data_IF_680605241343
#
_entry.id   IF_680605241343
#
_cell.length_a   1.000
_cell.length_b   1.000
_cell.length_c   1.000
_cell.angle_alpha   90.00
_cell.angle_beta   90.00
_cell.angle_gamma   90.00
#
_symmetry.space_group_name_H-M   'P 1'
#
loop_
_entity.id
_entity.type
_entity.pdbx_description
1 polymer ?
#
# COMPACT_ATOMS: atom_id res chain seq x y z
N UNK A 1 -11.61 23.18 13.68
CA UNK A 1 -10.52 23.67 12.93
C UNK A 1 -10.36 22.09 12.90
N UNK A 2 -10.29 21.65 11.82
CA UNK A 2 -10.14 20.36 11.56
C UNK A 2 -8.11 19.95 11.32
N UNK A 3 -7.42 18.91 11.99
CA UNK A 3 -6.03 18.83 11.71
C UNK A 3 -6.18 17.52 11.05
N UNK A 4 -4.73 17.92 10.42
CA UNK A 4 -4.64 16.46 9.21
C UNK A 4 -2.96 16.30 9.03
N UNK A 5 -2.50 15.29 8.91
CA UNK A 5 -1.19 14.51 8.28
C UNK A 5 -1.42 15.05 6.70
N UNK A 6 0.21 15.21 6.28
CA UNK A 6 -0.13 15.32 4.52
C UNK A 6 -0.45 14.57 4.03
N UNK A 7 -0.81 13.18 4.54
CA UNK A 7 -1.41 11.84 3.73
C UNK A 7 -2.86 11.94 3.95
N UNK A 8 -3.47 12.56 5.22
CA UNK A 8 -5.07 13.04 5.05
C UNK A 8 -5.17 14.53 4.25
N UNK A 9 -4.26 15.21 4.30
CA UNK A 9 -4.85 16.35 3.18
C UNK A 9 -4.27 15.93 1.90
N UNK A 10 -3.67 15.23 1.45
CA UNK A 10 -3.78 14.54 0.01
C UNK A 10 -5.18 13.85 -0.58
N UNK A 11 -5.98 13.51 0.19
CA UNK A 11 -7.29 13.08 0.14
C UNK A 11 -7.99 14.36 -0.29
N UNK A 12 -7.96 15.39 -0.03
CA UNK A 12 -9.01 16.66 -0.67
C UNK A 12 -8.08 17.37 -1.30
N UNK A 13 -7.10 17.36 -1.09
CA UNK A 13 -6.67 17.37 -2.37
C UNK A 13 -6.44 17.07 -3.93
N UNK A 14 -6.98 16.14 -3.77
CA UNK A 14 -7.13 14.84 -5.06
C UNK A 14 -8.62 14.99 -5.15
N UNK A 15 -9.61 15.28 -4.37
CA UNK A 15 -10.51 15.82 -4.65
C UNK A 15 -10.80 17.03 -5.16
N UNK A 16 -10.06 18.48 -5.17
CA UNK A 16 -10.21 19.66 -5.33
C UNK A 16 -9.76 19.13 -7.20
N UNK A 17 -8.18 18.49 -7.21
CA UNK A 17 -7.55 18.35 -8.17
C UNK A 17 -8.24 17.82 -9.36
N UNK A 18 -9.45 16.70 -9.22
CA UNK A 18 -10.22 16.28 -9.91
C UNK A 18 -10.95 16.38 -10.24
N UNK A 19 -11.90 17.46 -9.36
CA UNK A 19 -13.01 18.49 -10.20
C UNK A 19 -12.44 19.42 -10.90
N UNK A 20 -11.09 19.55 -10.43
CA UNK A 20 -10.69 21.03 -11.41
C UNK A 20 -10.34 20.27 -12.82
N UNK A 21 -9.79 19.57 -12.86
CA UNK A 21 -9.13 18.81 -14.56
C UNK A 21 -10.35 17.64 -15.21
N UNK A 22 -11.21 17.26 -14.28
CA UNK A 22 -12.53 16.96 -14.70
C UNK A 22 -12.02 15.44 -15.48
N UNK A 23 -10.79 14.72 -15.22
CA UNK A 23 -10.24 13.51 -16.28
C UNK A 23 -9.75 12.77 -14.92
N UNK A 24 -9.24 11.38 -15.23
CA UNK A 24 -8.55 10.42 -14.68
C UNK A 24 -7.36 10.25 -15.64
N UNK A 25 -6.39 10.59 -15.41
CA UNK A 25 -5.08 10.51 -16.68
C UNK A 25 -4.36 8.76 -16.12
N UNK A 26 -4.28 7.88 -16.72
CA UNK A 26 -3.60 6.46 -16.41
C UNK A 26 -2.01 6.83 -16.43
N UNK A 27 -1.93 6.44 -15.57
CA UNK A 27 -0.07 6.07 -15.03
C UNK A 27 0.50 4.69 -15.74
N UNK A 28 1.93 4.44 -16.33
CA UNK A 28 2.89 3.68 -16.39
C UNK A 28 3.24 3.16 -15.02
N UNK A 29 4.49 1.94 -15.41
CA UNK A 29 4.89 1.36 -14.33
C UNK A 29 6.56 2.42 -13.26
N UNK A 30 6.64 3.69 -14.78
CA UNK A 30 7.56 4.41 -14.18
C UNK A 30 6.97 5.93 -13.63
N UNK A 31 5.66 5.84 -13.03
CA UNK A 31 4.94 6.90 -12.68
C UNK A 31 4.72 8.29 -13.58
N UNK A 32 4.88 7.61 -15.17
CA UNK A 32 4.48 8.75 -16.54
C UNK A 32 3.07 8.48 -16.68
N UNK A 33 2.30 9.59 -17.63
CA UNK A 33 1.27 9.70 -18.24
C UNK A 33 1.69 8.35 -19.11
N UNK A 34 0.05 7.72 -19.74
CA UNK A 34 0.05 7.13 -20.72
C UNK A 34 -0.88 8.00 -21.57
N UNK A 35 0.29 8.30 -22.87
CA UNK A 35 -0.88 9.27 -23.48
C UNK A 35 -2.24 8.92 -24.29
N UNK A 36 -3.31 9.21 -24.80
CA UNK A 36 -4.09 9.37 -25.53
C UNK A 36 -5.03 8.35 -24.82
N UNK A 37 -4.99 8.28 -23.36
CA UNK A 37 -6.37 7.48 -22.90
C UNK A 37 -6.10 8.51 -21.42
N UNK A 38 -7.58 8.56 -21.13
CA UNK A 38 -8.58 9.27 -20.05
C UNK A 38 -9.82 8.68 -20.17
N UNK A 39 -9.94 9.02 -18.57
CA UNK A 39 -11.31 8.28 -18.10
C UNK A 39 -12.40 9.65 -18.33
N UNK A 40 -13.04 10.85 -18.70
CA UNK A 40 -13.79 11.49 -18.05
C UNK A 40 -14.73 11.40 -16.62
N UNK A 41 -14.89 12.27 -15.79
CA UNK A 41 -15.44 12.26 -14.66
C UNK A 41 -16.61 12.55 -14.83
N UNK A 42 -17.86 11.94 -14.33
CA UNK A 42 -19.15 12.19 -14.67
C UNK A 42 -19.65 13.35 -13.13
N UNK A 43 -18.88 11.93 -12.20
CA UNK A 43 -19.31 13.03 -10.61
C UNK A 43 -18.24 11.86 -9.70
N UNK A 44 -18.29 12.68 -8.59
CA UNK A 44 -17.21 11.67 -7.34
C UNK A 44 -17.92 11.90 -6.15
N UNK A 45 -18.57 10.67 -5.66
CA UNK A 45 -19.16 10.06 -4.52
C UNK A 45 -18.44 10.44 -3.34
N UNK A 46 -19.12 10.86 -2.12
CA UNK A 46 -18.53 10.91 -1.02
C UNK A 46 -20.05 10.88 0.34
N UNK A 47 -19.60 9.87 1.11
CA UNK A 47 -20.29 9.38 1.79
C UNK A 47 -19.87 10.07 3.49
N UNK A 48 -20.28 10.61 4.58
CA UNK A 48 -20.17 10.62 5.52
C UNK A 48 -21.09 11.28 6.24
N UNK A 49 -20.87 10.97 8.18
CA UNK A 49 -21.54 10.93 9.15
C UNK A 49 -22.95 12.15 8.83
N UNK A 50 -23.06 12.89 7.96
CA UNK A 50 -24.09 13.47 7.91
C UNK A 50 -24.38 13.35 6.24
N UNK A 51 -24.52 12.88 5.77
CA UNK A 51 -25.03 12.07 4.49
C UNK A 51 -24.22 12.02 3.10
N UNK A 52 -24.74 11.21 2.09
CA UNK A 52 -23.63 11.07 0.84
C UNK A 52 -24.09 12.14 0.08
N UNK A 53 -22.77 12.89 -0.16
CA UNK A 53 -23.09 13.92 -1.60
C UNK A 53 -22.54 13.71 -2.75
N UNK A 54 -23.07 14.23 -3.58
CA UNK A 54 -22.57 13.75 -5.26
C UNK A 54 -22.06 14.94 -5.72
N UNK A 55 -20.74 14.94 -6.13
CA UNK A 55 -20.20 16.44 -6.80
C UNK A 55 -20.16 16.15 -8.20
N UNK A 56 -20.76 16.62 -9.12
CA UNK A 56 -21.21 16.60 -10.53
C UNK A 56 -20.88 17.72 -11.55
N UNK A 57 -19.65 16.64 -12.41
CA UNK A 57 -19.36 18.10 -13.57
C UNK A 57 -20.32 18.47 -14.66
N UNK A 58 -20.85 19.32 -14.78
CA UNK A 58 -21.37 20.10 -15.71
C UNK A 58 -20.60 21.19 -16.40
N UNK A 59 -19.80 21.02 -17.18
CA UNK A 59 -19.07 21.81 -17.87
C UNK A 59 -17.98 22.22 -17.39
N UNK A 60 -18.31 23.82 -16.92
CA UNK A 60 -17.54 24.43 -16.18
C UNK A 60 -17.63 24.72 -14.80
N UNK A 61 -18.75 24.17 -14.43
CA UNK A 61 -19.57 24.20 -12.99
C UNK A 61 -19.36 22.66 -12.61
N UNK A 62 -19.33 22.77 -10.81
CA UNK A 62 -19.63 21.62 -10.35
C UNK A 62 -20.83 21.35 -9.40
N UNK A 63 -22.02 20.74 -9.51
CA UNK A 63 -23.24 20.80 -8.94
C UNK A 63 -22.90 19.87 -7.83
N UNK A 64 -23.29 20.43 -6.47
CA UNK A 64 -23.33 19.59 -5.55
C UNK A 64 -24.22 19.28 -4.85
N UNK A 65 -24.98 17.79 -4.67
CA UNK A 65 -26.33 17.04 -4.55
C UNK A 65 -25.71 16.74 -3.20
N UNK A 66 -27.40 16.57 -2.30
CA UNK A 66 -27.09 15.61 -1.18
C UNK A 66 -28.03 16.30 -0.09
N UNK A 67 -28.46 16.92 -0.30
CA UNK A 67 -28.78 18.09 0.63
C UNK A 67 -30.20 18.46 -0.42
N UNK A 68 -31.40 19.32 0.49
CA UNK A 68 -32.43 19.77 -0.41
C UNK A 68 -32.27 20.77 -1.14
N UNK A 69 -30.72 21.68 -0.97
CA UNK A 69 -30.30 22.29 -2.06
C UNK A 69 -29.04 22.07 -3.16
N UNK A 70 -29.32 22.53 -4.02
CA UNK A 70 -28.15 22.02 -4.99
C UNK A 70 -27.07 23.96 -4.97
N UNK A 71 -25.36 23.17 -4.59
CA UNK A 71 -24.59 24.09 -5.01
C UNK A 71 -24.02 24.11 -6.17
N UNK A 72 -23.89 25.22 -6.83
CA UNK A 72 -23.46 25.38 -7.98
C UNK A 72 -21.90 26.28 -7.77
N UNK A 73 -21.08 25.50 -7.83
CA UNK A 73 -19.31 25.77 -7.70
C UNK A 73 -18.26 25.71 -9.08
N UNK A 74 -17.66 26.96 -9.48
CA UNK A 74 -17.29 26.91 -11.11
C UNK A 74 -15.55 26.16 -10.59
N UNK A 75 -15.61 25.20 -11.86
CA UNK A 75 -14.57 24.35 -11.99
C UNK A 75 -13.07 25.15 -11.13
N UNK A 76 -13.31 26.25 -11.74
CA UNK A 76 -11.80 27.54 -11.40
C UNK A 76 -11.58 27.43 -9.58
N UNK A 77 -12.56 27.64 -9.28
CA UNK A 77 -12.65 27.73 -7.56
C UNK A 77 -11.89 26.40 -6.92
N UNK A 78 -11.76 25.05 -7.97
CA UNK A 78 -11.22 23.81 -7.23
C UNK A 78 -9.91 24.08 -7.67
N UNK A 79 -9.43 24.65 -8.57
CA UNK A 79 -8.37 24.46 -9.40
C UNK A 79 -7.36 25.57 -8.68
N UNK A 80 -8.08 27.10 -7.77
CA UNK A 80 -7.64 27.48 -7.31
C UNK A 80 -7.41 26.99 -5.80
N UNK A 81 -8.22 26.21 -5.48
CA UNK A 81 -7.90 25.43 -3.77
C UNK A 81 -7.08 24.57 -3.95
N UNK A 82 -6.85 24.19 -5.57
CA UNK A 82 -6.29 22.52 -5.10
C UNK A 82 -4.48 23.44 -5.07
N UNK A 83 -4.34 24.31 -5.83
CA UNK A 83 -3.31 24.26 -5.64
C UNK A 83 -2.66 25.49 -4.63
N UNK A 84 -3.50 26.51 -4.02
CA UNK A 84 -3.56 26.18 -2.63
C UNK A 84 -2.74 25.69 -1.90
N UNK A 85 -4.08 24.56 -1.48
CA UNK A 85 -3.71 22.80 -0.89
C UNK A 85 -2.28 22.63 -0.76
N UNK A 86 -1.95 22.44 -2.14
CA UNK A 86 -0.71 21.36 -2.61
C UNK A 86 0.37 22.24 -1.92
N UNK A 87 0.07 23.82 -1.99
CA UNK A 87 1.26 24.91 -1.67
C UNK A 87 1.59 24.39 -0.05
N UNK A 88 0.57 24.21 0.74
CA UNK A 88 0.36 24.16 2.08
C UNK A 88 0.93 22.99 2.98
N UNK A 89 0.52 21.75 1.79
CA UNK A 89 0.68 20.28 2.23
C UNK A 89 2.41 20.73 1.95
N UNK A 90 3.03 21.29 1.18
CA UNK A 90 4.60 20.88 0.41
C UNK A 90 5.24 22.06 1.82
N UNK A 91 4.85 23.19 1.87
CA UNK A 91 5.87 24.17 2.97
C UNK A 91 5.77 23.54 4.51
N UNK A 92 4.39 22.54 4.52
CA UNK A 92 4.00 22.24 6.41
C UNK A 92 5.18 21.41 6.88
N UNK A 93 5.95 21.83 7.70
CA UNK A 93 6.83 20.64 8.06
C UNK A 93 6.49 20.08 9.78
N UNK A 94 5.07 20.25 9.99
CA UNK A 94 4.73 19.76 11.19
C UNK A 94 3.99 18.52 10.61
N UNK A 95 3.83 17.12 11.90
CA UNK A 95 3.78 15.73 11.99
C UNK A 95 1.65 16.03 11.20
N UNK A 96 1.31 17.08 12.08
CA UNK A 96 -0.46 17.34 11.50
C UNK A 96 -0.45 18.54 11.47
N UNK A 97 -1.50 19.68 10.82
CA UNK A 97 -1.50 20.60 11.16
C UNK A 97 -2.86 20.86 10.53
N UNK A 98 -3.43 22.42 10.58
CA UNK A 98 -4.18 23.31 10.30
C UNK A 98 -4.63 23.60 9.16
N UNK A 99 -5.38 23.98 8.09
CA UNK A 99 -5.33 25.10 7.14
C UNK A 99 -6.68 25.55 7.36
N UNK A 100 -7.22 26.41 7.56
CA UNK A 100 -8.48 27.11 8.19
C UNK A 100 -8.96 27.55 6.84
N UNK A 101 -8.61 28.24 5.71
CA UNK A 101 -9.08 28.80 4.60
C UNK A 101 -9.35 27.30 3.70
N UNK A 102 -8.68 26.21 3.77
CA UNK A 102 -9.39 25.37 3.16
C UNK A 102 -10.33 24.21 3.42
N UNK A 103 -10.70 24.69 5.38
CA UNK A 103 -11.84 23.79 5.97
C UNK A 103 -12.92 25.09 5.58
N UNK A 104 -12.86 26.59 5.46
CA UNK A 104 -13.72 27.26 5.43
C UNK A 104 -14.49 26.49 3.81
N UNK A 105 -13.48 26.54 2.64
CA UNK A 105 -14.07 25.77 1.76
C UNK A 105 -14.87 24.43 1.38
N UNK A 106 -14.02 23.76 2.25
CA UNK A 106 -14.33 22.58 2.57
C UNK A 106 -15.65 22.63 2.95
N UNK A 107 -15.93 23.44 4.22
CA UNK A 107 -17.26 23.37 4.54
C UNK A 107 -18.67 24.09 3.46
N UNK A 108 -18.52 24.76 2.82
CA UNK A 108 -19.16 25.40 1.87
C UNK A 108 -19.53 24.51 0.61
N UNK A 109 -18.59 23.62 0.43
CA UNK A 109 -19.03 22.42 -0.51
C UNK A 109 -19.74 21.28 -0.11
N UNK A 110 -20.05 21.19 1.38
CA UNK A 110 -20.54 20.01 1.95
C UNK A 110 -19.45 18.95 2.54
N UNK A 111 -18.13 19.60 2.38
CA UNK A 111 -16.66 18.47 3.14
C UNK A 111 -16.66 18.42 4.34
N UNK A 112 -16.84 17.10 4.89
CA UNK A 112 -17.15 18.05 6.57
C UNK A 112 -15.43 17.44 7.01
N UNK A 113 -14.78 15.99 6.43
CA UNK A 113 -14.28 15.39 7.47
C UNK A 113 -12.87 14.97 5.92
N UNK A 114 -11.64 15.17 6.68
CA UNK A 114 -11.09 15.13 5.77
C UNK A 114 -10.61 13.08 4.74
N UNK A 115 -10.78 12.09 5.68
CA UNK A 115 -10.78 11.06 5.09
C UNK A 115 -12.42 10.56 4.97
N UNK A 116 -12.31 9.28 4.54
CA UNK A 116 -13.25 8.59 4.34
C UNK A 116 -13.30 7.51 5.12
N UNK A 117 -14.12 6.30 5.87
CA UNK A 117 -14.86 5.64 6.91
C UNK A 117 -13.58 4.79 6.20
N UNK A 118 -12.66 4.31 7.59
CA UNK A 118 -11.58 3.30 8.48
C UNK A 118 -11.86 1.89 7.58
N UNK A 119 -13.13 1.66 7.40
CA UNK A 119 -14.13 0.05 7.13
C UNK A 119 -13.37 -0.40 5.55
N UNK A 120 -12.91 0.53 4.96
CA UNK A 120 -12.75 0.32 3.73
C UNK A 120 -11.59 0.57 3.56
N UNK A 121 -10.73 -0.01 2.14
CA UNK A 121 -9.64 0.34 1.56
C UNK A 121 -9.92 1.22 0.39
N UNK A 122 -11.36 2.21 0.39
CA UNK A 122 -12.04 3.01 -0.83
C UNK A 122 -11.86 4.19 -0.25
N UNK A 123 -10.40 5.32 -0.24
CA UNK A 123 -10.59 6.91 -0.04
C UNK A 123 -11.43 7.47 -1.01
N UNK A 124 -11.80 7.23 -2.14
CA UNK A 124 -12.59 7.81 -3.16
C UNK A 124 -13.62 7.66 -3.95
N UNK A 125 -14.83 7.78 -4.25
CA UNK A 125 -15.55 6.74 -5.21
C UNK A 125 -15.79 7.97 -6.33
N UNK A 126 -15.87 7.37 -7.67
CA UNK A 126 -15.35 8.01 -8.57
C UNK A 126 -16.56 7.40 -9.62
N UNK A 127 -17.98 8.09 -10.34
CA UNK A 127 -18.76 7.71 -11.82
C UNK A 127 -17.55 8.36 -12.81
N UNK A 128 -17.13 7.35 -13.66
CA UNK A 128 -16.37 7.71 -15.01
C UNK A 128 -16.90 7.29 -16.17
N UNK A 129 -16.59 8.17 -17.26
CA UNK A 129 -17.32 7.45 -18.61
C UNK A 129 -16.45 6.83 -19.40
N UNK A 130 -16.56 5.33 -19.36
CA UNK A 130 -15.59 4.71 -19.91
C UNK A 130 -15.97 4.51 -21.52
N UNK A 131 -15.15 5.66 -22.25
CA UNK A 131 -15.08 5.18 -23.89
C UNK A 131 -14.96 4.54 -24.45
N UNK A 132 -14.69 3.11 -23.71
CA UNK A 132 -14.45 2.19 -25.09
C UNK A 132 -15.38 1.44 -24.87
N UNK A 133 -16.13 1.06 -23.99
CA UNK A 133 -17.50 0.01 -23.65
C UNK A 133 -18.79 1.53 -23.22
N UNK A 134 -18.59 2.30 -23.75
CA UNK A 134 -19.68 3.57 -23.65
C UNK A 134 -20.51 3.40 -22.14
N UNK A 135 -19.67 2.88 -20.84
CA UNK A 135 -20.65 2.76 -19.54
C UNK A 135 -19.83 3.48 -18.81
N UNK A 136 -21.02 4.18 -17.70
CA UNK A 136 -20.48 4.67 -16.50
C UNK A 136 -20.12 4.14 -15.31
N UNK A 137 -19.35 3.11 -15.05
CA UNK A 137 -19.11 2.78 -14.16
C UNK A 137 -18.88 3.83 -12.60
N UNK A 138 -19.24 3.37 -11.55
CA UNK A 138 -18.81 3.32 -10.34
C UNK A 138 -17.53 3.18 -9.33
N UNK A 139 -16.47 3.69 -9.67
CA UNK A 139 -14.96 2.95 -9.08
C UNK A 139 -14.95 3.86 -8.03
N UNK A 140 -14.13 2.33 -7.06
CA UNK A 140 -13.35 2.88 -5.58
C UNK A 140 -12.50 2.81 -6.27
N UNK A 141 -11.55 4.00 -5.78
CA UNK A 141 -9.78 3.89 -5.59
C UNK A 141 -9.22 4.23 -4.25
N UNK A 142 -8.61 4.11 -4.00
CA UNK A 142 -7.57 4.45 -2.99
C UNK A 142 -6.51 4.95 -3.31
N UNK A 143 -6.21 5.83 -2.75
CA UNK A 143 -5.01 7.27 -2.83
C UNK A 143 -3.43 7.15 -2.27
N UNK A 144 -2.56 7.26 -2.59
CA UNK A 144 -1.41 6.95 -2.34
C UNK A 144 -0.48 8.46 -3.00
N UNK A 145 -0.18 9.09 -1.54
CA UNK A 145 0.40 10.19 -2.11
C UNK A 145 2.01 10.17 -1.52
N UNK A 146 2.89 10.82 -2.31
CA UNK A 146 4.32 11.23 -2.31
C UNK A 146 4.24 12.34 -1.81
N UNK A 147 3.47 13.35 -1.48
CA UNK A 147 3.76 14.87 -0.68
C UNK A 147 4.54 14.88 0.19
N UNK A 148 4.18 13.53 1.25
CA UNK A 148 4.66 12.92 2.79
C UNK A 148 5.49 12.35 2.86
N UNK A 149 5.68 11.18 3.92
CA UNK A 149 6.15 10.32 3.78
C UNK A 149 5.25 9.01 2.65
N UNK A 150 6.02 8.21 2.38
CA UNK A 150 5.64 6.87 1.51
C UNK A 150 4.72 5.94 2.14
N UNK A 151 3.50 5.96 2.31
CA UNK A 151 2.65 5.18 2.44
C UNK A 151 2.55 3.23 2.09
N UNK A 152 2.13 2.77 3.66
CA UNK A 152 2.04 1.49 3.48
C UNK A 152 1.07 0.73 2.69
N UNK A 153 1.79 0.14 2.35
CA UNK A 153 0.74 -1.14 1.12
C UNK A 153 0.52 -2.22 2.20
N UNK A 154 1.52 -3.02 2.88
CA UNK A 154 0.74 -3.94 4.14
C UNK A 154 1.57 -3.29 5.14
N UNK A 155 0.80 -3.24 6.32
CA UNK A 155 1.14 -2.63 7.47
C UNK A 155 2.20 -3.92 8.14
N UNK A 156 3.08 -3.32 9.37
CA UNK A 156 3.47 -4.73 10.00
C UNK A 156 2.36 -4.54 11.40
N UNK A 157 2.48 -6.09 11.86
CA UNK A 157 1.98 -6.72 12.56
C UNK A 157 2.37 -7.92 13.19
N UNK A 158 1.87 -8.42 14.52
CA UNK A 158 2.18 -10.08 14.46
C UNK A 158 1.62 -10.80 13.86
N UNK A 159 1.10 -9.74 13.24
CA UNK A 159 0.00 -10.62 11.91
C UNK A 159 1.08 -10.98 10.49
N UNK A 160 1.81 -10.28 10.57
CA UNK A 160 2.96 -9.84 9.51
C UNK A 160 4.43 -11.03 9.82
N UNK A 161 4.17 -11.62 11.12
CA UNK A 161 5.65 -12.41 10.90
C UNK A 161 5.58 -13.78 10.35
N UNK A 162 6.88 -13.95 10.45
CA UNK A 162 7.44 -15.35 9.64
C UNK A 162 8.06 -16.03 10.86
N UNK A 163 7.62 -17.12 10.72
CA UNK A 163 8.57 -18.40 11.88
C UNK A 163 9.53 -19.05 10.84
N UNK A 164 11.09 -19.29 11.98
CA UNK A 164 12.25 -19.95 11.11
C UNK A 164 12.70 -20.67 12.33
N UNK A 165 12.54 -22.13 12.18
CA UNK A 165 13.42 -22.88 12.85
C UNK A 165 15.04 -22.86 12.63
N UNK A 166 15.27 -22.71 13.75
CA UNK A 166 17.29 -22.89 13.58
C UNK A 166 17.59 -24.40 13.66
N UNK A 167 18.11 -24.49 12.56
CA UNK A 167 18.97 -25.94 12.51
C UNK A 167 20.22 -26.15 12.93
N UNK A 168 20.98 -27.03 13.38
CA UNK A 168 22.21 -27.51 13.74
C UNK A 168 23.24 -25.96 14.28
N UNK A 169 22.59 -25.26 15.60
CA UNK A 169 22.42 -24.70 16.26
C UNK A 169 22.64 -24.95 18.06
N UNK A 170 23.83 -25.33 18.49
CA UNK A 170 23.71 -25.88 19.78
C UNK A 170 24.27 -25.08 21.07
N UNK A 171 23.15 -24.17 21.49
CA UNK A 171 23.78 -23.09 22.45
C UNK A 171 22.78 -23.30 23.79
N UNK A 172 23.71 -22.95 24.72
CA UNK A 172 22.45 -22.75 26.28
C UNK A 172 21.89 -21.41 26.09
N UNK A 173 21.04 -21.22 27.26
CA UNK A 173 20.24 -19.66 28.02
C UNK A 173 21.10 -19.02 27.54
N UNK A 174 22.20 -18.80 27.96
CA UNK A 174 23.37 -17.99 27.91
C UNK A 174 23.77 -17.40 26.57
N UNK A 175 23.82 -18.36 25.46
CA UNK A 175 24.18 -18.18 24.12
C UNK A 175 23.09 -17.37 23.52
N UNK A 176 21.51 -17.76 24.03
CA UNK A 176 20.65 -17.19 22.95
C UNK A 176 20.24 -15.92 23.76
N UNK A 177 20.91 -15.66 25.11
CA UNK A 177 20.54 -14.52 25.65
C UNK A 177 22.12 -13.31 25.06
N UNK A 178 23.01 -13.43 24.74
CA UNK A 178 24.42 -13.29 24.31
C UNK A 178 23.36 -12.58 22.82
N UNK A 179 23.03 -13.68 21.87
CA UNK A 179 22.67 -13.23 20.36
C UNK A 179 21.26 -12.11 20.84
N UNK A 180 20.48 -12.50 21.74
CA UNK A 180 19.16 -11.37 21.73
C UNK A 180 19.56 -10.20 22.42
N UNK A 181 20.83 -9.62 23.07
CA UNK A 181 22.13 -8.66 23.71
C UNK A 181 21.89 -8.03 22.52
N UNK A 182 22.28 -8.19 21.56
CA UNK A 182 22.76 -7.74 19.99
C UNK A 182 21.78 -6.23 19.86
N UNK A 183 22.28 -4.68 19.76
CA UNK A 183 21.51 -4.05 20.19
C UNK A 183 22.23 -2.83 19.01
N UNK A 184 22.44 -3.50 17.39
CA UNK A 184 22.97 -1.91 17.04
C UNK A 184 21.81 -2.28 16.05
N UNK A 185 21.83 -0.63 14.73
CA UNK A 185 21.27 -0.49 14.16
C UNK A 185 20.39 -1.40 13.35
N UNK A 186 20.95 -2.07 12.90
CA UNK A 186 20.77 -3.30 12.12
C UNK A 186 20.72 -4.54 12.51
N UNK A 187 20.32 -4.36 14.34
CA UNK A 187 20.40 -5.71 15.41
C UNK A 187 19.91 -7.43 14.70
N UNK A 188 18.76 -7.38 13.83
CA UNK A 188 18.08 -8.12 13.25
C UNK A 188 19.06 -8.98 12.48
N UNK A 189 19.87 -8.09 11.28
CA UNK A 189 20.55 -8.57 10.81
C UNK A 189 21.88 -9.76 11.45
N UNK A 190 22.32 -8.81 12.39
CA UNK A 190 23.41 -9.02 12.67
C UNK A 190 23.26 -10.05 14.00
N UNK A 191 21.99 -10.39 14.49
CA UNK A 191 21.51 -11.56 15.37
C UNK A 191 21.72 -12.45 14.10
N UNK A 192 21.03 -12.63 12.88
CA UNK A 192 20.92 -13.70 12.05
C UNK A 192 22.70 -14.34 11.34
N UNK A 193 23.39 -13.43 11.55
CA UNK A 193 24.48 -13.60 10.99
C UNK A 193 25.31 -14.17 12.33
N UNK A 194 25.12 -13.82 13.29
CA UNK A 194 25.65 -14.61 14.42
C UNK A 194 25.16 -15.74 14.91
N UNK A 195 23.98 -16.19 14.59
CA UNK A 195 23.60 -17.92 14.51
C UNK A 195 24.09 -18.62 12.77
N UNK A 196 24.54 -18.03 11.65
CA UNK A 196 24.83 -18.89 10.91
C UNK A 196 26.58 -18.53 11.25
N UNK A 197 26.58 -17.56 11.62
CA UNK A 197 28.77 -18.10 11.95
C UNK A 197 28.81 -18.79 13.15
N UNK A 198 28.16 -19.17 13.98
CA UNK A 198 27.79 -20.61 14.89
C UNK A 198 27.37 -22.08 14.10
N UNK A 199 27.51 -22.44 12.48
CA UNK A 199 26.89 -23.31 12.14
C UNK A 199 25.19 -23.09 12.16
N UNK A 200 24.69 -22.32 12.89
CA UNK A 200 22.87 -22.31 12.39
C UNK A 200 22.50 -22.47 11.19
N UNK A 201 21.65 -22.96 11.07
CA UNK A 201 20.73 -22.49 9.64
C UNK A 201 19.50 -22.57 9.85
N UNK A 202 18.67 -21.52 9.04
CA UNK A 202 17.45 -21.39 9.07
C UNK A 202 16.15 -22.17 7.98
N UNK A 203 15.26 -22.56 8.65
CA UNK A 203 14.12 -23.59 7.81
C UNK A 203 12.96 -22.19 8.35
N UNK A 204 12.06 -21.88 7.23
CA UNK A 204 10.96 -21.60 7.22
C UNK A 204 9.80 -22.44 7.02
N UNK A 205 9.10 -22.09 8.31
CA UNK A 205 8.25 -23.02 8.71
C UNK A 205 6.84 -22.83 9.00
N UNK A 206 6.41 -21.38 8.66
CA UNK A 206 5.23 -20.79 8.44
C UNK A 206 4.75 -19.10 9.10
N UNK A 207 3.83 -18.83 8.54
CA UNK A 207 3.80 -17.41 9.23
C UNK A 207 3.24 -17.48 10.28
N UNK A 208 3.48 -16.57 11.51
CA UNK A 208 2.38 -16.72 12.83
C UNK A 208 1.17 -17.02 13.08
N UNK A 209 0.95 -15.97 12.74
CA UNK A 209 -0.83 -16.07 12.41
C UNK A 209 -1.84 -16.58 10.99
N UNK A 210 -2.06 -17.55 11.63
CA UNK A 210 -2.93 -18.67 10.85
C UNK A 210 -3.97 -18.15 9.63
N UNK A 211 -4.34 -16.67 9.91
CA UNK A 211 -5.26 -16.17 8.86
C UNK A 211 -4.02 -15.75 7.78
N UNK A 212 -3.57 -15.51 8.00
CA UNK A 212 -2.82 -14.45 7.07
C UNK A 212 -1.80 -15.92 6.18
N UNK A 213 -1.49 -17.26 6.71
CA UNK A 213 -1.49 -17.90 6.41
C UNK A 213 -2.24 -18.70 5.05
N UNK A 214 -3.65 -18.65 6.01
CA UNK A 214 -4.41 -19.02 4.36
C UNK A 214 -4.90 -17.85 3.87
N UNK A 215 -4.91 -16.78 3.93
CA UNK A 215 -4.97 -15.92 2.80
C UNK A 215 -3.79 -15.84 1.68
N UNK A 216 -2.48 -15.82 2.39
CA UNK A 216 -1.52 -16.43 1.46
C UNK A 216 -1.85 -17.49 0.08
N UNK A 217 -2.37 -18.97 1.13
CA UNK A 217 -2.74 -19.98 0.82
C UNK A 217 -3.58 -20.09 -0.86
N UNK A 218 -4.58 -19.28 0.02
CA UNK A 218 -5.79 -18.70 -1.25
C UNK A 218 -5.47 -18.15 -2.39
N UNK A 219 -4.39 -17.50 -2.23
CA UNK A 219 -3.95 -16.37 -3.89
C UNK A 219 -3.15 -17.56 -4.59
N UNK A 220 -2.09 -18.23 -3.77
CA UNK A 220 -1.65 -19.36 -4.32
C UNK A 220 -0.71 -20.17 -3.53
N UNK A 221 -0.99 -21.66 -3.66
CA UNK A 221 -0.40 -22.82 -2.72
C UNK A 221 0.51 -22.86 -1.88
N UNK A 222 1.69 -21.75 -2.51
CA UNK A 222 3.02 -22.26 -2.38
C UNK A 222 3.70 -20.52 -2.17
N UNK A 223 2.58 -19.75 -2.06
CA UNK A 223 2.61 -18.46 -1.41
C UNK A 223 3.28 -18.44 -0.51
N UNK A 224 2.97 -19.09 0.72
CA UNK A 224 3.75 -18.96 2.32
C UNK A 224 5.16 -18.97 2.32
N UNK A 225 5.81 -19.72 1.26
CA UNK A 225 7.09 -20.34 1.22
C UNK A 225 7.82 -19.29 0.70
N UNK A 226 7.54 -18.52 -0.52
CA UNK A 226 7.64 -17.83 -1.59
C UNK A 226 7.90 -16.62 -0.62
N UNK A 227 6.96 -16.44 -0.03
CA UNK A 227 7.06 -14.81 0.96
C UNK A 227 8.49 -14.77 1.72
N UNK A 228 8.21 -16.15 2.20
CA UNK A 228 9.24 -16.56 3.47
C UNK A 228 10.82 -16.32 2.76
N UNK A 229 11.25 -16.74 1.60
CA UNK A 229 12.25 -16.63 1.22
C UNK A 229 12.32 -15.06 0.70
N UNK A 230 11.33 -14.80 0.30
CA UNK A 230 11.75 -12.91 0.01
C UNK A 230 11.66 -12.13 1.15
N UNK A 231 11.04 -12.71 2.40
CA UNK A 231 11.35 -11.92 3.32
C UNK A 231 13.11 -12.26 4.32
N UNK A 232 12.80 -13.50 4.24
CA UNK A 232 14.53 -14.10 4.44
C UNK A 232 15.58 -12.83 4.01
N UNK A 233 15.48 -12.84 2.27
CA UNK A 233 16.69 -12.49 1.64
C UNK A 233 16.57 -10.96 2.26
N UNK A 234 15.61 -10.05 2.38
CA UNK A 234 15.61 -8.83 2.90
C UNK A 234 16.57 -8.65 4.36
N UNK A 235 16.17 -9.58 5.38
CA UNK A 235 16.85 -10.01 6.40
C UNK A 235 18.50 -9.97 5.86
N UNK A 236 18.71 -10.94 4.99
CA UNK A 236 19.92 -11.33 4.90
C UNK A 236 20.62 -10.38 3.90
N UNK A 237 20.17 -9.52 3.01
CA UNK A 237 20.91 -9.11 1.69
C UNK A 237 20.93 -7.65 2.27
N UNK A 238 21.35 -6.85 1.41
CA UNK A 238 21.06 -5.06 1.17
C UNK A 238 19.64 -4.55 0.34
N UNK A 239 19.43 -5.73 -0.02
CA UNK A 239 18.11 -4.99 -1.03
C UNK A 239 17.14 -5.15 -0.08
N UNK A 240 15.90 -4.11 -0.66
CA UNK A 240 14.56 -3.96 0.03
C UNK A 240 13.65 -4.03 -1.09
N UNK A 241 14.10 -4.06 -2.27
CA UNK A 241 13.09 -3.38 -3.39
C UNK A 241 12.22 -4.57 -3.38
N UNK A 242 10.86 -4.86 -3.72
CA UNK A 242 10.49 -6.07 -4.39
C UNK A 242 11.19 -6.61 -5.30
N UNK A 243 10.70 -6.07 -6.54
CA UNK A 243 11.44 -6.30 -7.55
C UNK A 243 12.86 -6.81 -7.72
N UNK A 244 13.98 -6.06 -6.43
CA UNK A 244 14.89 -6.81 -7.18
C UNK A 244 14.89 -8.38 -5.98
N UNK A 245 14.14 -8.06 -4.53
CA UNK A 245 14.38 -9.32 -4.14
C UNK A 245 13.63 -10.68 -4.47
N UNK A 246 12.36 -10.28 -5.27
CA UNK A 246 11.79 -11.30 -6.03
C UNK A 246 12.41 -12.02 -6.72
N UNK A 247 13.68 -11.16 -7.65
CA UNK A 247 14.42 -11.26 -9.02
C UNK A 247 15.69 -12.33 -8.40
N UNK A 248 16.48 -12.26 -7.03
CA UNK A 248 17.38 -12.91 -6.04
C UNK A 248 16.23 -14.18 -5.98
N UNK A 249 15.28 -14.09 -5.64
CA UNK A 249 14.82 -15.69 -5.63
C UNK A 249 14.12 -16.06 -6.35
N UNK A 250 13.30 -15.64 -7.84
CA UNK A 250 13.68 -16.47 -9.02
C UNK A 250 15.27 -16.56 -9.37
N UNK A 251 16.24 -16.61 -9.45
CA UNK A 251 17.53 -16.69 -9.70
C UNK A 251 17.96 -18.06 -8.52
N UNK A 252 17.29 -17.96 -7.63
CA UNK A 252 17.55 -18.95 -6.46
C UNK A 252 16.77 -20.10 -6.77
N UNK A 253 15.65 -19.92 -7.55
CA UNK A 253 14.80 -21.10 -7.61
C UNK A 253 14.56 -21.93 -6.16
N UNK A 254 14.33 -21.41 -5.35
CA UNK A 254 14.28 -22.40 -3.68
C UNK A 254 13.49 -23.63 -4.14
N UNK A 255 12.14 -23.24 -4.82
CA UNK A 255 11.28 -24.33 -4.74
C UNK A 255 11.44 -25.42 -6.02
N UNK A 256 12.39 -25.47 -6.76
CA UNK A 256 12.32 -26.05 -8.03
C UNK A 256 11.68 -26.31 -8.60
N UNK A 257 10.96 -24.96 -8.95
CA UNK A 257 9.98 -24.61 -10.68
C UNK A 257 10.69 -24.84 -11.90
N UNK A 258 10.25 -25.96 -12.73
CA UNK A 258 10.86 -25.91 -13.86
C UNK A 258 10.66 -24.81 -14.89
N UNK A 259 11.96 -24.50 -14.77
CA UNK A 259 12.11 -23.55 -15.62
C UNK A 259 12.50 -23.81 -17.64
N UNK A 260 12.31 -24.69 -17.78
CA UNK A 260 12.78 -24.92 -19.37
C UNK A 260 12.29 -24.47 -20.20
N UNK A 261 10.99 -23.48 -19.64
CA UNK A 261 10.07 -22.97 -20.73
C UNK A 261 10.53 -21.03 -20.56
N UNK A 262 10.73 -21.14 -19.66
CA UNK A 262 11.57 -19.85 -18.77
C UNK A 262 10.24 -19.20 -18.02
N UNK A 263 9.06 -19.42 -17.32
CA UNK A 263 8.42 -19.27 -16.72
C UNK A 263 9.01 -17.87 -15.56
N UNK A 264 8.06 -16.70 -15.52
CA UNK A 264 8.51 -16.29 -13.95
C UNK A 264 7.83 -16.92 -12.94
N UNK A 265 7.76 -17.45 -12.18
CA UNK A 265 6.78 -18.16 -11.23
C UNK A 265 6.75 -16.99 -10.25
N UNK A 266 7.81 -16.60 -9.85
CA UNK A 266 7.98 -16.11 -8.19
C UNK A 266 7.31 -14.42 -8.29
N UNK A 267 8.18 -14.00 -9.84
CA UNK A 267 7.66 -12.41 -10.35
C UNK A 267 5.57 -12.93 -10.36
N UNK A 268 5.30 -13.73 -11.24
CA UNK A 268 4.21 -13.70 -11.52
C UNK A 268 3.44 -13.53 -9.81
N UNK A 269 3.41 -14.43 -8.94
CA UNK A 269 2.59 -15.16 -7.94
C UNK A 269 2.83 -13.61 -6.93
N UNK A 270 4.19 -13.08 -7.24
CA UNK A 270 4.31 -12.05 -6.34
C UNK A 270 3.32 -10.86 -6.76
N UNK A 271 3.49 -10.37 -7.89
CA UNK A 271 2.37 -9.39 -8.57
C UNK A 271 1.05 -10.02 -8.26
N UNK A 272 0.64 -10.81 -7.93
CA UNK A 272 -1.23 -11.14 -7.57
C UNK A 272 -1.26 -10.94 -6.26
N UNK A 273 -0.10 -11.24 -5.31
CA UNK A 273 -0.13 -10.92 -3.51
C UNK A 273 -0.08 -9.36 -3.39
N UNK A 274 0.23 -8.69 -4.06
CA UNK A 274 1.06 -7.26 -4.09
C UNK A 274 -0.54 -6.31 -4.72
N UNK A 275 -1.09 -7.34 -5.53
CA UNK A 275 -2.38 -6.50 -6.03
C UNK A 275 -3.74 -7.19 -4.97
N UNK A 276 -3.78 -8.61 -4.70
CA UNK A 276 -4.57 -8.77 -3.61
C UNK A 276 -4.58 -7.92 -2.17
N UNK A 277 -3.61 -7.70 -2.37
CA UNK A 277 -3.16 -6.77 -0.45
C UNK A 277 -3.63 -5.49 -1.19
N UNK A 278 -3.50 -4.71 -2.06
CA UNK A 278 -3.64 -3.47 -2.56
C UNK A 278 -5.13 -3.04 -3.06
N UNK A 279 -5.65 -4.34 -3.10
CA UNK A 279 -7.33 -4.20 -3.43
C UNK A 279 -8.49 -4.88 -2.06
N UNK A 280 -8.17 -5.11 -1.10
CA UNK A 280 -8.73 -5.26 -0.16
C UNK A 280 -8.13 -6.44 1.03
N UNK A 281 -7.04 -7.54 0.67
CA UNK A 281 -6.53 -8.20 1.49
C UNK A 281 -6.23 -7.90 2.66
N UNK A 282 -5.91 -8.15 3.61
CA UNK A 282 -5.76 -8.04 5.33
C UNK A 282 -5.21 -8.90 6.01
N UNK A 283 -3.87 -9.32 6.52
CA UNK A 283 -3.60 -10.24 7.16
C UNK A 283 -3.90 -10.71 8.65
N UNK A 284 -4.68 -9.61 9.07
CA UNK A 284 -5.69 -10.16 10.30
C UNK A 284 -7.48 -10.67 10.02
N UNK A 285 -7.64 -10.41 9.00
CA UNK A 285 -9.08 -10.91 8.37
C UNK A 285 -9.14 -11.90 6.70
N UNK A 286 -10.19 -12.75 7.08
CA UNK A 286 -10.35 -13.82 6.45
C UNK A 286 -10.26 -13.18 5.44
N UNK A 287 -9.46 -13.32 3.95
CA UNK A 287 -9.80 -12.81 2.52
C UNK A 287 -11.21 -13.80 1.68
N UNK A 288 -11.68 -13.24 1.49
CA UNK A 288 -12.74 -13.78 0.28
C UNK A 288 -12.56 -13.94 -1.09
N UNK A 289 -11.22 -13.17 -1.71
CA UNK A 289 -10.93 -13.06 -2.88
C UNK A 289 -11.76 -11.82 -3.34
N UNK A 290 -12.55 -11.25 -2.72
CA UNK A 290 -13.65 -10.09 -3.12
C UNK A 290 -12.69 -8.59 -2.95
N UNK A 291 -12.65 -8.02 -3.90
CA UNK A 291 -11.52 -6.56 -4.13
C UNK A 291 -12.99 -5.56 -3.65
N UNK A 292 -12.51 -4.74 -2.31
CA UNK A 292 -13.24 -3.51 -1.60
C UNK A 292 -13.16 -2.59 -2.78
N UNK A 293 -11.83 -2.24 -3.62
CA UNK A 293 -11.29 -1.06 -4.22
C UNK A 293 -11.94 -1.27 -5.68
N UNK A 294 -12.57 -1.12 -6.15
CA UNK A 294 -12.87 -1.52 -8.10
C UNK A 294 -12.53 -0.87 -8.74
N UNK A 295 -11.98 0.02 -8.25
CA UNK A 295 -11.58 1.41 -9.46
C UNK A 295 -9.52 0.73 -9.71
N UNK A 296 -8.74 0.86 -8.47
CA UNK A 296 -7.14 0.84 -8.20
C UNK A 296 -7.11 1.75 -7.16
N UNK A 297 -5.62 2.53 -7.93
CA UNK A 297 -5.24 3.33 -7.12
C UNK A 297 -5.01 4.81 -7.95
N UNK A 298 -5.36 5.68 -7.34
CA UNK A 298 -5.01 7.52 -7.47
C UNK A 298 -3.30 7.85 -7.03
N UNK A 299 -2.36 7.76 -7.74
CA UNK A 299 -1.32 8.06 -7.18
C UNK A 299 -1.11 9.75 -7.44
N UNK A 300 -1.01 10.47 -5.87
CA UNK A 300 -0.47 11.79 -5.94
C UNK A 300 1.33 12.01 -5.90
N UNK A 301 1.57 12.49 -7.08
CA UNK A 301 3.13 12.69 -7.37
C UNK A 301 3.61 13.92 -6.16
N UNK A 302 4.61 13.78 -6.14
CA UNK A 302 5.63 15.16 -5.76
C UNK A 302 5.19 16.29 -6.55
N UNK A 303 5.24 16.64 -7.33
CA UNK A 303 4.46 17.78 -8.13
C UNK A 303 3.50 18.07 -8.29
N UNK A 304 2.96 17.64 -7.45
CA UNK A 304 1.02 17.87 -7.87
C UNK A 304 0.08 17.03 -8.97
N UNK A 305 0.98 16.36 -9.65
CA UNK A 305 -0.06 15.46 -10.70
C UNK A 305 -0.70 14.22 -10.08
N UNK A 306 -1.69 14.00 -10.50
CA UNK A 306 -2.67 13.18 -9.91
C UNK A 306 -2.65 11.70 -11.41
N UNK A 307 -2.07 10.50 -11.22
CA UNK A 307 -1.88 9.51 -12.02
C UNK A 307 -2.95 8.18 -11.55
N UNK A 308 -3.76 7.85 -12.56
CA UNK A 308 -4.61 6.50 -12.01
C UNK A 308 -4.04 5.16 -12.16
N UNK A 309 -4.02 4.29 -11.93
CA UNK A 309 -3.40 3.01 -12.03
C UNK A 309 -5.07 2.03 -11.85
N UNK A 310 -5.43 2.15 -12.70
CA UNK A 310 -7.00 0.96 -12.89
C UNK A 310 -6.90 -0.44 -12.64
N UNK A 311 -7.25 -1.02 -12.24
CA UNK A 311 -7.26 -2.44 -12.22
C UNK A 311 -7.85 -3.21 -13.88
N UNK A 312 -8.39 -2.43 -14.67
CA UNK A 312 -8.47 -2.45 -15.69
C UNK A 312 -7.50 -2.93 -17.04
N UNK A 313 -6.43 -2.11 -16.75
CA UNK A 313 -5.09 -2.21 -16.86
C UNK A 313 -3.95 -2.79 -16.29
N UNK A 314 -4.91 -4.17 -15.64
CA UNK A 314 -3.94 -5.30 -15.17
C UNK A 314 -2.30 -5.42 -14.74
N UNK A 315 -2.18 -5.12 -16.10
CA UNK A 315 -0.46 -5.42 -16.03
C UNK A 315 0.54 -4.16 -15.89
N UNK A 316 -0.11 -2.92 -16.43
CA UNK A 316 0.40 -1.59 -15.86
C UNK A 316 0.15 -1.28 -14.29
N UNK A 317 -0.47 -1.62 -13.52
CA UNK A 317 -1.19 -1.94 -12.16
C UNK A 317 -0.67 -2.64 -11.71
N UNK A 318 -0.06 -3.81 -11.88
CA UNK A 318 0.80 -5.05 -11.50
C UNK A 318 2.23 -4.87 -11.20
N UNK A 319 2.49 -3.81 -12.43
CA UNK A 319 4.25 -3.29 -12.55
C UNK A 319 4.29 -2.53 -12.31
N UNK A 320 3.52 -1.20 -11.92
CA UNK A 320 3.55 -0.07 -10.86
C UNK A 320 3.87 -0.55 -9.62
N UNK A 321 2.98 -1.40 -8.56
CA UNK A 321 2.97 -2.46 -7.26
C UNK A 321 4.62 -3.24 -7.60
N UNK A 322 4.97 -4.04 -8.05
CA UNK A 322 6.30 -4.22 -8.34
C UNK A 322 7.34 -3.65 -7.92
N UNK A 323 7.47 -2.54 -8.85
CA UNK A 323 8.54 -1.15 -9.13
C UNK A 323 8.27 -0.21 -8.15
N UNK A 324 7.28 -0.31 -7.78
CA UNK A 324 7.38 1.14 -6.45
C UNK A 324 6.97 0.53 -5.58
N UNK A 325 7.00 -0.81 -5.03
CA UNK A 325 7.46 -1.11 -3.54
C UNK A 325 8.46 -1.65 -2.96
N UNK A 326 9.19 -1.60 -1.63
CA UNK A 326 9.69 -2.51 -0.54
C UNK A 326 9.84 -2.83 0.31
N UNK A 327 11.05 -3.41 0.98
CA UNK A 327 10.35 -3.99 2.79
C UNK A 327 10.93 -3.05 3.31
N UNK A 328 10.88 -2.81 4.30
CA UNK A 328 11.18 -1.82 5.35
C UNK A 328 10.87 -2.60 6.80
N UNK A 329 12.36 -2.28 7.58
CA UNK A 329 12.22 -2.89 8.90
C UNK A 329 11.24 -2.29 9.91
N UNK A 330 10.42 -2.99 10.30
CA UNK A 330 9.31 -1.97 11.30
C UNK A 330 10.25 -2.38 12.91
N UNK A 331 9.20 -1.62 13.68
CA UNK A 331 9.61 -1.84 15.03
C UNK A 331 9.44 -2.78 15.70
N UNK A 332 10.53 -4.06 15.60
CA UNK A 332 10.66 -4.97 16.41
C UNK A 332 10.37 -5.76 17.53
N UNK A 333 10.48 -4.54 18.65
CA UNK A 333 9.56 -4.54 20.04
C UNK A 333 7.89 -4.21 20.09
N UNK A 334 7.55 -3.40 18.81
CA UNK A 334 6.02 -3.30 18.80
C UNK A 334 5.54 -4.92 18.13
N UNK A 335 6.23 -4.88 17.34
CA UNK A 335 5.93 -6.33 16.67
C UNK A 335 6.22 -7.62 16.98
N UNK A 336 7.00 -8.09 17.93
CA UNK A 336 7.25 -9.20 18.73
C UNK A 336 8.38 -10.18 17.69
N UNK A 337 8.97 -9.19 17.09
CA UNK A 337 10.11 -9.98 16.62
C UNK A 337 11.57 -9.83 16.17
N UNK A 338 12.48 -10.71 16.06
CA UNK A 338 13.79 -10.52 15.93
C UNK A 338 14.87 -10.89 16.82
N UNK A 339 14.48 -12.08 17.70
CA UNK A 339 14.74 -12.51 18.45
C UNK A 339 15.10 -13.91 18.35
N UNK A 340 15.95 -14.51 19.37
CA UNK A 340 15.96 -16.25 19.29
C UNK A 340 15.18 -16.37 20.46
N UNK A 341 13.79 -17.55 20.48
CA UNK A 341 13.66 -18.40 21.51
C UNK A 341 13.17 -19.55 21.36
N UNK A 342 12.96 -20.05 22.52
CA UNK A 342 12.82 -21.69 22.47
C UNK A 342 11.71 -21.67 22.67
N UNK A 343 11.15 -23.37 21.88
CA UNK A 343 9.62 -24.15 21.74
C UNK A 343 10.02 -25.68 21.62
N UNK A 344 9.43 -26.53 22.83
CA UNK A 344 9.59 -27.88 22.51
C UNK A 344 10.98 -27.96 22.31
N UNK A 345 11.65 -27.20 22.97
CA UNK A 345 13.56 -28.09 22.82
C UNK A 345 13.82 -27.44 21.34
N UNK A 346 13.20 -26.61 20.45
CA UNK A 346 14.11 -26.33 18.85
C UNK A 346 13.87 -24.61 19.10
N UNK A 347 14.70 -24.49 18.76
CA UNK A 347 14.93 -22.71 18.31
C UNK A 347 14.17 -22.22 17.61
N UNK A 348 13.91 -21.11 17.43
CA UNK A 348 13.04 -20.46 16.38
C UNK A 348 13.28 -18.69 16.14
N UNK A 349 13.40 -18.38 15.30
CA UNK A 349 13.55 -16.81 15.00
C UNK A 349 12.20 -16.31 14.73
N UNK A 350 11.90 -15.21 14.63
CA UNK A 350 10.64 -14.68 13.84
C UNK A 350 11.27 -13.37 12.90
N UNK A 351 10.68 -13.31 11.48
CA UNK A 351 11.19 -11.99 10.92
C UNK A 351 9.77 -11.57 10.55
N UNK A 352 9.38 -9.97 10.58
CA UNK A 352 8.47 -9.32 9.93
C UNK A 352 8.00 -9.23 8.42
N UNK A 353 7.37 -8.84 7.70
CA UNK A 353 6.71 -8.28 6.50
C UNK A 353 5.89 -7.23 6.48
N UNK A 354 6.76 -5.94 5.91
CA UNK A 354 6.20 -4.80 6.14
C UNK A 354 6.54 -4.15 4.51
N UNK A 355 5.15 -3.76 4.04
CA UNK A 355 5.61 -3.33 2.48
C UNK A 355 5.21 -2.08 2.24
N UNK A 356 6.21 -0.96 2.01
CA UNK A 356 5.56 -0.02 1.62
C UNK A 356 6.29 0.62 0.28
N UNK A 357 5.91 1.95 -0.24
CA UNK A 357 6.25 2.69 -1.38
C UNK A 357 7.15 3.04 -1.24
N UNK A 358 7.82 3.32 -2.27
CA UNK A 358 9.01 3.88 -3.35
C UNK A 358 8.58 5.64 -3.23
N UNK A 359 9.41 6.44 -2.54
CA UNK A 359 9.01 7.88 -2.73
C UNK A 359 9.68 8.29 -4.34
#
# INVERSE_FOLDING_TARGET
MITGNKGEWSEIYTLFKLLGDKILQPGNENITKITNVFYPIIKILRSGNNGSYEYSVHDNIILISGNEEVLKIPVQEFKDKSLSLLNFIKQNKKTTFSIPEIEHFMLSINCISLKANSDTKTDITIVVHDQRTNQQPTLGFSIKSQLGNPSTLLNAGKTTNFIYKINNLNIDQLGIKSINEIDTKSKIKDRIETIISKGGSFQFTGTEQKTFSNNLILIDSLLPEILGEIVFDFYTSNSSKVIDLVSKVEMKNPLNFDISNKHQFYTYKTKRLLTDIALGMMPSKVWSGEYDATGGYLVVKNDGEILCYHIYNKNEFENYLLNNTKLETASSTRHGFGSVYEENGCLYFNLNLQIRFIK
#
